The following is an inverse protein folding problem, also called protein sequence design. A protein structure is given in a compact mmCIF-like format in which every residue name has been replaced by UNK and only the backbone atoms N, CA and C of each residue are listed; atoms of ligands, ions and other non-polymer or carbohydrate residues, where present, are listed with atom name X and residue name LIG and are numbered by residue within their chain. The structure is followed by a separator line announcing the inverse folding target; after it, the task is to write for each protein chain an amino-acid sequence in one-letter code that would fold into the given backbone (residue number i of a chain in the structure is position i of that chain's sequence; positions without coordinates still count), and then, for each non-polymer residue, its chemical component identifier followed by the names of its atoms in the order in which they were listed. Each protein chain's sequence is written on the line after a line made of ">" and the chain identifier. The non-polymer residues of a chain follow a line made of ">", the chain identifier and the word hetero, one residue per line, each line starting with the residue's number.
data_IF_993409956096
#
_entry.id   IF_993409956096
#
_cell.length_a   1.000
_cell.length_b   1.000
_cell.length_c   1.000
_cell.angle_alpha   90.00
_cell.angle_beta   90.00
_cell.angle_gamma   90.00
#
_symmetry.space_group_name_H-M   'P 1'
#
loop_
_entity.id
_entity.type
_entity.pdbx_description
1 polymer ?
#
# COMPACT_ATOMS: atom_id res chain seq x y z
N UNK A 1 18.46 10.32 13.67
CA UNK A 1 17.35 9.93 12.46
C UNK A 1 17.14 11.70 12.23
N UNK A 2 17.52 12.15 10.75
CA UNK A 2 16.93 13.81 10.89
C UNK A 2 15.96 13.48 9.40
N UNK A 3 14.85 14.08 9.35
CA UNK A 3 14.25 14.12 7.88
C UNK A 3 14.24 15.92 8.23
N UNK A 4 14.94 16.38 6.46
CA UNK A 4 14.96 17.54 6.41
C UNK A 4 15.71 18.51 7.72
N UNK A 5 16.43 17.69 8.06
CA UNK A 5 17.47 18.67 9.76
C UNK A 5 16.67 18.57 11.05
N UNK A 6 15.36 17.90 10.67
CA UNK A 6 14.76 17.91 11.81
C UNK A 6 15.04 16.67 12.71
N UNK A 7 15.54 16.57 13.81
CA UNK A 7 15.24 15.34 14.74
C UNK A 7 13.82 14.75 15.31
N UNK A 8 13.69 13.33 14.79
CA UNK A 8 12.74 12.86 14.81
C UNK A 8 12.52 12.68 16.21
N UNK A 9 13.14 12.42 17.26
CA UNK A 9 12.78 12.53 18.75
C UNK A 9 12.04 13.88 18.76
N UNK A 10 12.06 15.30 18.03
CA UNK A 10 11.66 16.57 18.40
C UNK A 10 9.97 16.35 17.24
N UNK A 11 9.64 14.99 16.94
CA UNK A 11 8.74 15.44 16.40
C UNK A 11 7.36 15.03 16.76
N UNK A 12 6.22 14.99 17.04
CA UNK A 12 5.32 14.31 17.30
C UNK A 12 4.78 13.37 16.27
N UNK A 13 4.39 12.60 16.97
CA UNK A 13 4.16 10.97 16.20
C UNK A 13 2.91 10.76 15.54
N UNK A 14 1.88 11.59 15.95
CA UNK A 14 0.98 11.86 15.38
C UNK A 14 0.59 12.79 13.96
N UNK A 15 1.70 13.99 13.67
CA UNK A 15 2.32 14.30 12.63
C UNK A 15 2.83 14.07 11.87
N UNK A 16 3.79 12.92 12.11
CA UNK A 16 4.69 11.97 11.15
C UNK A 16 3.74 11.23 10.77
N UNK A 17 2.48 10.68 11.35
CA UNK A 17 1.69 9.60 10.88
C UNK A 17 0.70 10.47 9.55
N UNK A 18 0.32 11.84 9.53
CA UNK A 18 0.16 12.21 8.58
C UNK A 18 0.67 12.40 6.81
N UNK A 19 2.55 12.48 7.21
CA UNK A 19 2.81 12.25 6.16
C UNK A 19 3.27 11.07 6.12
N UNK A 20 2.83 9.48 6.40
CA UNK A 20 3.78 8.37 5.81
C UNK A 20 2.43 7.93 5.59
N UNK A 21 2.26 7.26 4.16
CA UNK A 21 1.47 6.04 3.64
C UNK A 21 2.29 4.71 4.36
N UNK A 22 1.51 3.72 4.98
CA UNK A 22 2.46 2.29 5.34
C UNK A 22 1.31 1.44 4.78
N UNK A 23 2.03 0.24 3.96
CA UNK A 23 1.19 -0.98 3.62
C UNK A 23 2.33 -2.19 4.29
N UNK A 24 1.38 -2.63 5.11
CA UNK A 24 2.55 -4.16 5.77
C UNK A 24 1.42 -5.21 5.60
N UNK A 25 2.31 -5.94 5.84
CA UNK A 25 2.38 -7.53 4.84
C UNK A 25 1.16 -8.05 5.53
N UNK A 26 0.33 -7.73 6.79
CA UNK A 26 -0.88 -7.67 7.63
C UNK A 26 -1.41 -6.38 7.01
N UNK A 27 -2.21 -6.84 6.06
CA UNK A 27 -3.30 -5.72 5.98
C UNK A 27 -4.70 -5.06 6.69
N UNK A 28 -4.79 -4.15 6.92
CA UNK A 28 -5.82 -3.63 8.26
C UNK A 28 -6.88 -3.48 7.62
N UNK A 29 -7.98 -4.39 6.91
CA UNK A 29 -8.79 -3.98 6.75
C UNK A 29 -10.14 -4.20 7.62
N UNK A 30 -10.97 -3.39 8.04
CA UNK A 30 -12.39 -3.92 8.92
C UNK A 30 -13.24 -3.95 8.46
N UNK A 31 -13.99 -4.34 9.57
CA UNK A 31 -15.80 -4.61 9.02
C UNK A 31 -16.43 -3.91 8.29
N UNK A 32 -16.87 -3.71 7.48
CA UNK A 32 -17.44 -2.96 6.58
C UNK A 32 -17.20 -2.69 5.35
N UNK A 33 -18.34 -1.96 4.40
CA UNK A 33 -18.29 -2.39 3.00
C UNK A 33 -17.03 -1.83 2.08
N UNK A 34 -16.20 -2.17 1.23
CA UNK A 34 -15.37 -1.86 0.14
C UNK A 34 -14.89 -0.39 -0.01
N UNK A 35 -15.98 0.31 -0.26
CA UNK A 35 -16.60 1.46 -0.16
C UNK A 35 -15.93 2.60 1.31
N UNK A 36 -16.38 1.81 2.23
CA UNK A 36 -16.24 2.61 4.02
C UNK A 36 -14.52 1.90 3.67
N UNK A 37 -13.82 1.25 3.69
CA UNK A 37 -12.49 0.63 3.65
C UNK A 37 -11.58 1.60 2.67
N UNK A 38 -12.24 2.16 1.51
CA UNK A 38 -11.36 2.62 0.67
C UNK A 38 -11.92 4.34 1.55
N UNK A 39 -12.70 5.03 1.77
CA UNK A 39 -12.99 6.14 2.70
C UNK A 39 -12.12 6.28 3.53
N UNK A 40 -12.05 5.50 4.21
CA UNK A 40 -11.41 5.76 5.62
C UNK A 40 -10.13 6.27 5.24
N UNK A 41 -9.09 5.61 4.28
CA UNK A 41 -7.78 6.00 4.03
C UNK A 41 -7.63 7.68 3.52
N UNK A 42 -8.52 8.55 3.13
CA UNK A 42 -8.67 9.70 2.16
C UNK A 42 -10.16 9.92 1.79
N UNK A 43 -10.31 11.36 2.17
CA UNK A 43 -11.52 11.49 1.19
C UNK A 43 -11.30 11.23 -0.23
N UNK A 44 -12.06 11.13 -0.98
CA UNK A 44 -11.94 10.46 -1.94
C UNK A 44 -13.74 10.38 -3.28
N UNK A 45 -13.49 10.68 -4.58
CA UNK A 45 -14.78 10.11 -5.44
C UNK A 45 -14.85 8.79 -5.49
N UNK A 46 -16.03 8.44 -5.93
CA UNK A 46 -16.37 7.51 -6.33
C UNK A 46 -15.38 6.20 -7.78
N UNK A 47 -15.42 8.03 -8.32
CA UNK A 47 -14.50 7.17 -9.78
C UNK A 47 -12.84 7.32 -9.07
N UNK A 48 -12.34 8.01 -8.21
CA UNK A 48 -10.82 8.19 -7.42
C UNK A 48 -11.09 6.38 -6.74
N UNK A 49 -11.93 5.87 -6.18
CA UNK A 49 -12.17 4.46 -5.96
C UNK A 49 -12.16 3.41 -6.78
N UNK A 50 -12.34 3.68 -8.22
CA UNK A 50 -12.54 2.76 -8.96
C UNK A 50 -11.26 2.80 -9.62
N UNK A 51 -10.29 3.97 -10.01
CA UNK A 51 -8.90 4.04 -10.64
C UNK A 51 -8.19 3.58 -9.72
N UNK A 52 -8.28 3.24 -8.12
CA UNK A 52 -7.48 2.98 -7.42
C UNK A 52 -7.77 1.61 -7.30
N UNK A 53 -8.81 1.24 -7.84
CA UNK A 53 -9.21 -0.08 -7.87
C UNK A 53 -8.50 -0.88 -9.29
N UNK A 54 -8.50 -0.42 -9.93
CA UNK A 54 -7.88 -0.69 -11.43
C UNK A 54 -6.32 -0.59 -11.23
N UNK A 55 -5.93 0.30 -11.10
CA UNK A 55 -4.08 0.62 -10.29
C UNK A 55 -3.61 -0.69 -9.70
N UNK A 56 -4.78 -1.13 -8.44
CA UNK A 56 -4.54 -2.30 -7.92
C UNK A 56 -4.81 -3.79 -8.33
N UNK A 57 -5.31 -4.01 -9.70
CA UNK A 57 -5.83 -5.10 -10.72
C UNK A 57 -6.73 -5.81 -9.80
N UNK A 58 -7.76 -4.44 -9.00
CA UNK A 58 -8.79 -5.70 -8.20
C UNK A 58 -10.09 -5.29 -8.93
N UNK A 59 -10.42 -4.13 -10.41
CA UNK A 59 -11.38 -3.20 -10.76
C UNK A 59 -12.26 -4.30 -10.79
N UNK A 60 -11.92 -5.88 -11.77
CA UNK A 60 -12.69 -7.18 -12.43
C UNK A 60 -13.62 -7.14 -11.15
N UNK A 61 -12.85 -7.49 -10.43
CA UNK A 61 -12.84 -8.05 -9.24
C UNK A 61 -14.39 -7.89 -8.59
N UNK A 62 -14.20 -6.05 -8.38
CA UNK A 62 -15.28 -5.81 -7.60
C UNK A 62 -16.41 -5.52 -8.48
N UNK A 63 -16.20 -5.37 -9.72
CA UNK A 63 -17.00 -4.75 -10.16
C UNK A 63 -18.12 -6.34 -10.47
N UNK A 64 -17.48 -7.49 -10.22
CA UNK A 64 -18.64 -8.79 -10.95
C UNK A 64 -19.13 -8.98 -9.35
N UNK A 65 -19.00 -8.54 -8.09
CA UNK A 65 -19.53 -8.56 -7.21
C UNK A 65 -21.27 -8.23 -6.79
N UNK A 66 -22.14 -8.33 -6.50
CA UNK A 66 -23.60 -7.76 -6.37
C UNK A 66 -23.86 -6.69 -5.96
N UNK A 67 -23.02 -6.01 -5.10
CA UNK A 67 -23.18 -4.90 -4.15
C UNK A 67 -21.77 -3.93 -4.50
N UNK A 68 -20.90 -4.45 -5.66
CA UNK A 68 -19.91 -3.68 -6.06
C UNK A 68 -19.01 -3.03 -4.82
N UNK A 69 -19.07 -1.43 -4.73
CA UNK A 69 -18.12 -0.72 -3.87
C UNK A 69 -18.76 -0.98 -2.36
N UNK A 70 -20.15 -1.40 -2.51
CA UNK A 70 -21.08 -1.53 -1.26
C UNK A 70 -20.88 -3.27 -0.57
N UNK A 71 -20.40 -3.47 -1.38
CA UNK A 71 -19.93 -4.68 -0.85
C UNK A 71 -19.20 -5.31 0.72
N UNK A 72 -20.02 -5.78 1.43
CA UNK A 72 -19.30 -5.70 3.20
C UNK A 72 -17.92 -6.62 2.70
N UNK A 73 -17.34 -6.16 3.66
CA UNK A 73 -16.01 -6.87 3.93
C UNK A 73 -16.54 -7.34 5.45
N UNK A 74 -15.89 -8.72 5.54
CA UNK A 74 -15.13 -9.42 7.18
C UNK A 74 -14.73 -8.89 7.51
N UNK A 75 -14.66 -8.90 8.92
CA UNK A 75 -13.69 -8.82 10.16
C UNK A 75 -12.14 -8.90 9.58
N UNK A 76 -11.10 -8.04 9.72
CA UNK A 76 -10.32 -8.89 8.51
C UNK A 76 -9.56 -9.14 6.96
N UNK A 77 -11.20 -8.78 6.84
CA UNK A 77 -11.26 -8.99 5.10
C UNK A 77 -11.25 -10.30 5.04
N UNK A 78 -11.56 -11.56 5.69
CA UNK A 78 -11.53 -12.54 5.98
C UNK A 78 -12.26 -13.37 5.00
N UNK A 79 -13.25 -12.44 4.06
CA UNK A 79 -13.91 -13.30 3.16
C UNK A 79 -13.25 -12.77 1.76
N UNK A 80 -11.89 -12.31 2.24
CA UNK A 80 -11.18 -12.00 0.63
C UNK A 80 -10.11 -12.99 0.40
N UNK A 81 -9.77 -12.91 -0.34
CA UNK A 81 -8.19 -14.18 -0.31
C UNK A 81 -7.14 -12.97 -0.11
N UNK A 82 -5.99 -13.62 0.26
CA UNK A 82 -4.64 -13.16 0.44
C UNK A 82 -4.42 -12.02 -0.71
N UNK A 83 -4.18 -12.89 -1.78
CA UNK A 83 -3.53 -11.37 -2.85
C UNK A 83 -5.08 -10.64 -3.12
N UNK A 84 -6.39 -10.70 -2.89
CA UNK A 84 -7.19 -9.92 -3.06
C UNK A 84 -7.41 -8.88 -1.59
N UNK A 85 -6.12 -9.26 -0.56
CA UNK A 85 -6.31 -8.41 0.27
C UNK A 85 -5.29 -7.78 0.38
N UNK A 86 -4.12 -8.03 -0.24
CA UNK A 86 -2.68 -7.26 -0.46
C UNK A 86 -3.42 -5.97 -1.49
N UNK A 87 -3.99 -6.69 -2.81
CA UNK A 87 -4.30 -5.40 -3.73
C UNK A 87 -5.28 -4.45 -3.22
N UNK A 88 -6.33 -4.89 -2.64
CA UNK A 88 -6.82 -4.21 -1.31
C UNK A 88 -6.39 -2.63 -0.81
N UNK A 89 -5.16 -3.49 -0.06
CA UNK A 89 -4.19 -2.41 0.80
C UNK A 89 -3.25 -1.48 -0.46
N UNK A 90 -3.32 -2.06 -1.53
CA UNK A 90 -2.52 -1.22 -2.74
C UNK A 90 -3.81 0.21 -3.25
N UNK A 91 -4.89 -0.71 -2.95
CA UNK A 91 -5.71 0.40 -3.71
C UNK A 91 -5.98 1.51 -2.23
N UNK A 92 -6.15 1.08 -0.94
CA UNK A 92 -6.03 2.00 -0.21
C UNK A 92 -4.61 3.02 -0.30
N UNK A 93 -3.88 2.88 -0.69
CA UNK A 93 -2.36 3.31 -1.13
C UNK A 93 -2.58 4.57 -1.64
N UNK A 94 -2.95 3.63 -3.04
CA UNK A 94 -3.05 4.96 -4.43
C UNK A 94 -4.07 6.25 -4.17
N UNK A 95 -4.77 6.14 -3.36
CA UNK A 95 -6.07 7.05 -3.01
C UNK A 95 -4.87 8.20 -2.14
N UNK A 96 -3.68 7.78 -1.37
CA UNK A 96 -3.04 8.10 -0.45
C UNK A 96 -2.16 9.64 -1.06
N UNK A 97 -2.01 10.78 -0.87
CA UNK A 97 -1.07 11.74 -0.83
C UNK A 97 -0.25 12.26 -0.29
N UNK A 98 0.74 11.26 0.61
CA UNK A 98 1.84 11.00 1.29
C UNK A 98 3.12 11.23 0.72
N UNK A 99 3.88 11.97 1.33
CA UNK A 99 5.36 12.28 0.82
C UNK A 99 6.40 11.22 0.81
N UNK A 100 6.09 10.32 1.99
CA UNK A 100 6.59 9.36 2.41
C UNK A 100 5.94 8.06 2.41
N UNK A 101 6.43 7.05 1.89
CA UNK A 101 5.78 5.52 1.35
C UNK A 101 6.56 4.45 2.34
N UNK A 102 6.04 3.62 3.25
CA UNK A 102 6.75 2.45 3.55
C UNK A 102 5.99 1.27 3.39
N UNK A 103 6.25 0.43 2.31
CA UNK A 103 6.13 -0.90 1.29
C UNK A 103 6.68 -2.29 2.60
N UNK A 104 6.10 -2.87 3.13
CA UNK A 104 6.33 -3.95 3.87
C UNK A 104 6.27 -5.40 3.21
N UNK A 105 6.70 -6.14 2.37
CA UNK A 105 6.64 -7.42 1.56
C UNK A 105 5.11 -7.07 0.63
N UNK A 106 4.63 -6.13 -0.07
CA UNK A 106 3.37 -5.64 -0.66
C UNK A 106 3.54 -6.95 -1.87
N UNK A 107 4.18 -6.90 -2.63
CA UNK A 107 4.65 -8.02 -3.78
C UNK A 107 4.22 -9.60 -3.54
N UNK A 108 4.61 -9.73 -2.43
CA UNK A 108 4.49 -11.15 -2.24
C UNK A 108 3.50 -11.92 -2.01
N UNK A 109 3.26 -13.15 -2.73
CA UNK A 109 2.28 -13.91 -3.30
C UNK A 109 0.80 -13.40 -3.60
N UNK A 110 1.52 -12.42 -4.35
CA UNK A 110 0.73 -11.92 -6.06
C UNK A 110 0.90 -13.04 -6.81
N UNK A 111 -0.27 -13.17 -7.66
CA UNK A 111 0.22 -13.72 -8.81
C UNK A 111 1.19 -13.52 -10.11
N UNK A 112 1.88 -14.36 -10.71
CA UNK A 112 2.80 -14.06 -11.87
C UNK A 112 1.95 -12.37 -13.33
N UNK A 113 0.62 -13.12 -12.85
CA UNK A 113 -0.14 -12.03 -14.16
C UNK A 113 -0.38 -10.91 -13.91
N UNK A 114 -0.37 -10.33 -12.80
CA UNK A 114 -1.02 -8.91 -12.06
C UNK A 114 0.13 -8.47 -11.29
N UNK A 115 1.25 -9.30 -10.58
CA UNK A 115 2.37 -8.33 -10.59
C UNK A 115 2.95 -7.60 -11.15
N UNK A 116 3.04 -7.86 -12.26
CA UNK A 116 3.84 -6.90 -13.11
C UNK A 116 3.17 -5.39 -13.63
N UNK A 117 1.80 -5.55 -13.63
CA UNK A 117 1.16 -4.52 -13.74
C UNK A 117 0.52 -3.83 -12.32
N UNK A 118 1.03 -4.63 -11.07
CA UNK A 118 1.11 -3.78 -9.91
C UNK A 118 1.94 -3.46 -10.00
N UNK A 119 3.49 -3.85 -9.90
CA UNK A 119 4.89 -2.78 -10.09
C UNK A 119 4.87 -2.04 -10.78
N UNK A 120 4.11 -1.83 -11.92
CA UNK A 120 4.59 -0.51 -12.76
C UNK A 120 3.73 0.19 -12.23
N UNK A 121 2.32 -0.15 -11.49
CA UNK A 121 1.27 1.47 -11.18
C UNK A 121 2.58 1.39 -9.53
N UNK A 122 2.71 0.69 -8.94
CA UNK A 122 3.39 1.41 -7.69
C UNK A 122 4.81 2.11 -7.57
N UNK A 123 5.37 1.69 -8.95
CA UNK A 123 6.63 2.70 -9.00
C UNK A 123 6.21 3.94 -9.71
N UNK A 124 5.07 4.15 -10.50
CA UNK A 124 4.47 5.21 -11.04
C UNK A 124 3.97 6.24 -9.64
N UNK A 125 3.36 5.51 -8.70
CA UNK A 125 2.69 5.88 -7.65
C UNK A 125 3.94 6.64 -6.67
N UNK A 126 5.15 5.69 -7.10
CA UNK A 126 6.50 6.63 -5.65
C UNK A 126 7.11 7.45 -6.66
N UNK A 127 6.94 7.76 -7.88
CA UNK A 127 7.32 9.07 -8.24
C UNK A 127 7.28 10.19 -7.98
N UNK A 128 8.49 10.81 -7.02
CA UNK A 128 8.60 11.65 -6.65
C UNK A 128 8.33 11.85 -4.91
N UNK A 129 8.35 10.57 -4.13
CA UNK A 129 8.11 10.18 -2.83
C UNK A 129 9.70 9.47 -2.73
N UNK A 130 9.60 9.99 -1.05
CA UNK A 130 10.32 9.24 -0.68
C UNK A 130 9.86 7.62 -0.55
N UNK A 131 10.60 6.23 -0.87
CA UNK A 131 10.24 4.93 -0.43
C UNK A 131 11.23 4.64 0.23
N UNK A 132 10.65 3.35 1.43
CA UNK A 132 11.32 2.95 2.07
C UNK A 132 10.62 0.96 1.84
N UNK A 133 10.99 0.34 1.42
CA UNK A 133 10.52 -1.02 0.99
C UNK A 133 11.13 -2.26 1.38
N UNK A 134 10.65 -3.04 2.33
CA UNK A 134 10.77 -3.97 3.04
C UNK A 134 10.45 -5.03 2.11
N UNK A 135 11.46 -5.90 1.97
CA UNK A 135 11.47 -7.40 1.28
C UNK A 135 12.67 -8.40 1.65
N UNK A 136 12.53 -9.48 1.22
CA UNK A 136 13.15 -10.38 1.19
C UNK A 136 13.31 -10.80 -0.43
N UNK A 137 13.09 -10.44 -1.35
CA UNK A 137 13.00 -10.89 -2.73
C UNK A 137 14.09 -10.09 -3.40
N UNK A 138 15.25 -10.57 -3.72
CA UNK A 138 16.19 -9.77 -4.19
C UNK A 138 16.37 -9.19 -5.62
N UNK A 139 15.07 -9.82 -6.56
CA UNK A 139 14.44 -9.17 -7.77
C UNK A 139 14.00 -7.77 -8.05
N UNK A 140 13.32 -7.16 -6.90
CA UNK A 140 13.21 -6.23 -7.16
C UNK A 140 13.82 -4.93 -6.81
N UNK A 141 15.50 -5.59 -6.66
CA UNK A 141 16.15 -4.43 -5.53
C UNK A 141 16.88 -3.52 -6.53
N UNK A 142 16.93 -3.75 -7.75
CA UNK A 142 17.31 -3.35 -9.47
C UNK A 142 16.23 -2.13 -9.65
N UNK A 143 14.95 -1.84 -8.62
CA UNK A 143 14.35 -0.77 -9.22
C UNK A 143 14.02 0.19 -7.79
N UNK A 144 15.73 0.09 -7.08
CA UNK A 144 15.41 1.58 -5.74
C UNK A 144 16.79 1.79 -5.81
N UNK A 145 17.31 3.18 -5.64
CA UNK A 145 18.16 3.62 -6.03
C UNK A 145 19.18 3.53 -4.71
N UNK A 146 19.00 2.81 -3.46
CA UNK A 146 19.73 2.75 -2.30
C UNK A 146 19.34 1.30 -1.87
N UNK A 147 19.67 0.24 -1.56
CA UNK A 147 19.60 -1.21 -0.84
C UNK A 147 20.54 -0.60 0.19
N UNK A 148 19.85 -1.80 1.33
CA UNK A 148 20.33 -1.41 2.95
C UNK A 148 19.84 -2.62 2.96
N UNK A 149 21.11 -3.83 3.62
CA UNK A 149 21.03 -5.42 4.05
C UNK A 149 20.95 -5.01 5.59
N UNK A 150 19.92 -5.81 6.33
CA UNK A 150 20.03 -5.55 7.52
C UNK A 150 21.32 -6.10 8.36
N UNK A 151 21.84 -7.25 7.87
CA UNK A 151 22.81 -7.61 8.42
C UNK A 151 23.99 -7.39 8.39
N UNK A 152 24.24 -5.76 7.66
CA UNK A 152 25.44 -4.98 7.66
C UNK A 152 25.08 -3.70 8.37
N UNK A 153 23.88 -3.50 9.33
CA UNK A 153 23.61 -2.63 10.24
C UNK A 153 24.23 -2.79 11.49
N UNK A 154 24.62 -4.04 11.88
CA UNK A 154 25.30 -4.52 13.40
C UNK A 154 26.47 -4.51 13.56
N UNK A 155 27.10 -3.92 12.49
CA UNK A 155 28.47 -3.93 12.86
C UNK A 155 29.34 -2.73 13.26
N UNK A 156 28.28 -1.81 13.43
CA UNK A 156 29.03 -0.12 13.86
C UNK A 156 28.55 -0.03 15.57
#
# INVERSE_FOLDING_TARGET
>A
FHLHRVNLNDVNVAQLGSHIAVVRQDTALFSGSIRENLTYVADCTEEQMWEALKKAELYDYVQQLPEQLDYMLLESGSNLSGGQKKRMALAQLFLQEKPIVLLDEVLEGLDEKNTTAILQNVKAYCQNRTVLYITHDISVLSHFDKVLKLSEINDN
#
